data_IF_674057902661
#
_entry.id   IF_674057902661
#
_cell.length_a   1.000
_cell.length_b   1.000
_cell.length_c   1.000
_cell.angle_alpha   90.00
_cell.angle_beta   90.00
_cell.angle_gamma   90.00
#
_symmetry.space_group_name_H-M   'P 1'
#
loop_
_entity.id
_entity.type
_entity.pdbx_description
1 polymer ?
#
# COMPACT_ATOMS: atom_id res chain seq x y z
N UNK A 1 11.34 57.38 24.75
CA UNK A 1 9.67 57.79 25.16
C UNK A 1 8.54 57.78 24.28
N UNK A 2 7.19 57.61 24.96
CA UNK A 2 6.12 57.54 24.16
C UNK A 2 5.69 56.72 22.54
N UNK A 3 5.39 55.48 22.58
CA UNK A 3 3.67 55.14 22.99
C UNK A 3 2.71 56.06 22.30
N UNK A 4 1.74 54.75 21.87
CA UNK A 4 0.31 54.98 21.48
C UNK A 4 0.21 55.66 19.68
N UNK A 5 -1.12 55.26 19.22
CA UNK A 5 -2.25 54.88 19.15
C UNK A 5 -2.66 54.25 18.11
N UNK A 6 -4.02 53.33 18.81
CA UNK A 6 -5.36 52.57 17.95
C UNK A 6 -6.20 53.55 18.22
N UNK A 7 -7.12 53.66 16.90
CA UNK A 7 -8.70 53.98 17.78
C UNK A 7 -9.56 53.39 16.14
N UNK A 8 -10.59 52.87 16.27
CA UNK A 8 -11.41 51.78 15.53
C UNK A 8 -12.62 52.40 15.10
N UNK A 9 -13.57 51.50 13.44
CA UNK A 9 -14.81 51.97 13.63
C UNK A 9 -15.58 50.47 13.72
N UNK A 10 -16.76 51.04 13.75
CA UNK A 10 -18.21 51.05 14.43
C UNK A 10 -19.31 50.01 13.58
N UNK A 11 -19.69 49.18 14.32
CA UNK A 11 -21.25 48.32 13.83
C UNK A 11 -22.14 49.61 13.50
N UNK A 12 -23.07 49.03 12.40
CA UNK A 12 -24.48 49.43 12.30
C UNK A 12 -25.32 48.17 11.79
N UNK A 13 -26.21 47.24 12.34
CA UNK A 13 -27.11 46.97 12.38
C UNK A 13 -27.91 47.00 11.10
N UNK A 14 -28.90 45.84 11.26
CA UNK A 14 -30.53 45.40 10.86
C UNK A 14 -30.79 46.17 9.51
N UNK A 15 -31.59 45.61 8.75
CA UNK A 15 -33.24 45.06 8.61
C UNK A 15 -33.02 43.79 7.30
N UNK A 16 -34.29 42.90 7.48
CA UNK A 16 -35.07 42.79 7.81
C UNK A 16 -36.33 41.62 7.04
N UNK A 17 -36.91 41.10 7.63
CA UNK A 17 -38.75 40.41 7.33
C UNK A 17 -38.33 38.63 6.55
N UNK A 18 -39.59 38.63 7.03
CA UNK A 18 -39.80 36.66 6.75
C UNK A 18 -40.56 36.13 5.67
N UNK A 19 -40.66 35.26 5.88
CA UNK A 19 -41.30 34.33 4.97
C UNK A 19 -42.28 34.11 3.33
N UNK A 20 -41.69 32.63 3.35
CA UNK A 20 -42.47 31.66 2.75
C UNK A 20 -41.80 30.31 2.86
N UNK A 21 -42.45 29.37 3.60
CA UNK A 21 -42.55 28.09 3.08
C UNK A 21 -42.86 27.32 1.80
N UNK A 22 -42.37 26.82 0.65
CA UNK A 22 -43.25 26.52 -0.48
C UNK A 22 -42.61 24.60 -0.99
N UNK A 23 -43.35 23.93 -1.06
CA UNK A 23 -43.19 22.58 -0.70
C UNK A 23 -42.77 22.44 -2.19
N UNK A 24 -41.74 21.11 -2.01
CA UNK A 24 -41.25 20.15 -3.64
C UNK A 24 -41.86 19.23 -3.08
N UNK A 25 -42.63 18.68 -3.64
CA UNK A 25 -42.96 16.87 -4.32
C UNK A 25 -41.88 16.44 -4.75
N UNK A 26 -41.68 15.54 -4.60
CA UNK A 26 -41.82 14.13 -5.67
C UNK A 26 -41.09 14.60 -7.14
N UNK A 27 -39.92 13.42 -7.82
CA UNK A 27 -39.52 13.60 -8.93
C UNK A 27 -38.10 12.76 -8.59
N UNK A 28 -38.43 11.14 -8.73
CA UNK A 28 -37.18 9.90 -9.18
C UNK A 28 -36.71 11.13 -10.38
N UNK A 29 -36.18 11.92 -10.72
CA UNK A 29 -35.96 12.50 -12.15
C UNK A 29 -34.41 13.07 -12.34
N UNK A 30 -33.52 12.28 -11.03
CA UNK A 30 -32.35 12.88 -10.75
C UNK A 30 -30.90 12.01 -11.96
N UNK A 31 -31.34 10.58 -12.30
CA UNK A 31 -30.54 9.88 -12.92
C UNK A 31 -30.30 9.83 -13.80
N UNK A 32 -31.22 9.96 -14.99
CA UNK A 32 -31.25 9.71 -16.45
C UNK A 32 -30.97 10.45 -17.28
N UNK A 33 -30.45 11.58 -16.65
CA UNK A 33 -30.08 12.91 -17.74
C UNK A 33 -28.46 13.51 -18.01
N UNK A 34 -27.53 12.96 -17.84
CA UNK A 34 -26.13 12.64 -17.80
C UNK A 34 -25.19 11.81 -18.98
N UNK A 35 -26.02 11.20 -19.73
CA UNK A 35 -25.61 10.23 -20.85
C UNK A 35 -25.43 10.83 -22.51
N UNK A 36 -25.05 11.79 -22.62
CA UNK A 36 -25.29 12.78 -24.03
C UNK A 36 -24.38 12.28 -25.23
N UNK A 37 -24.22 11.09 -25.39
CA UNK A 37 -23.84 10.86 -26.69
C UNK A 37 -24.11 9.37 -26.52
N UNK A 38 -24.16 8.42 -28.06
CA UNK A 38 -24.01 6.99 -28.36
C UNK A 38 -22.63 7.01 -28.02
N UNK A 39 -21.96 7.77 -28.45
CA UNK A 39 -20.28 7.76 -28.14
C UNK A 39 -19.72 7.52 -26.69
N UNK A 40 -20.29 8.49 -25.65
CA UNK A 40 -20.32 8.27 -24.12
C UNK A 40 -20.80 6.75 -23.41
N UNK A 41 -21.71 6.20 -24.61
CA UNK A 41 -22.05 5.00 -24.03
C UNK A 41 -21.09 3.77 -24.50
N UNK A 42 -20.52 4.38 -25.88
CA UNK A 42 -19.69 2.72 -26.45
C UNK A 42 -18.57 2.83 -25.39
N UNK A 43 -18.01 3.90 -25.07
CA UNK A 43 -16.68 4.16 -24.23
C UNK A 43 -16.77 3.71 -23.03
N UNK A 44 -17.79 3.86 -22.41
CA UNK A 44 -18.26 3.31 -21.11
C UNK A 44 -18.52 1.96 -20.94
N UNK A 45 -19.19 0.95 -21.84
CA UNK A 45 -18.77 0.06 -22.26
C UNK A 45 -17.75 -0.64 -22.29
N UNK A 46 -16.57 -0.08 -23.63
CA UNK A 46 -15.26 -0.64 -23.62
C UNK A 46 -14.97 -0.60 -22.87
N UNK A 47 -14.56 0.62 -21.47
CA UNK A 47 -13.68 0.72 -20.23
C UNK A 47 -14.47 -0.19 -19.13
N UNK A 48 -15.68 -0.59 -19.23
CA UNK A 48 -15.95 -1.74 -18.15
C UNK A 48 -15.81 -3.10 -18.48
N UNK A 49 -15.65 -3.48 -20.02
CA UNK A 49 -15.16 -4.88 -20.66
C UNK A 49 -14.01 -4.75 -20.51
N UNK A 50 -13.17 -4.02 -20.84
CA UNK A 50 -11.44 -3.81 -20.26
C UNK A 50 -11.42 -4.34 -18.52
N UNK A 51 -11.75 -3.53 -17.90
CA UNK A 51 -12.24 -3.77 -16.49
C UNK A 51 -12.50 -5.11 -16.13
N UNK A 52 -13.51 -5.52 -16.86
CA UNK A 52 -14.11 -7.12 -16.53
C UNK A 52 -12.89 -8.39 -16.92
N UNK A 53 -12.23 -7.74 -18.09
CA UNK A 53 -11.15 -8.77 -18.51
C UNK A 53 -10.15 -8.55 -17.92
N UNK A 54 -9.63 -7.34 -17.65
CA UNK A 54 -7.97 -7.33 -16.59
C UNK A 54 -8.42 -8.23 -15.20
N UNK A 55 -9.78 -7.74 -14.65
CA UNK A 55 -9.89 -8.75 -13.56
C UNK A 55 -9.85 -9.96 -13.55
N UNK A 56 -10.49 -10.58 -14.17
CA UNK A 56 -10.83 -12.19 -14.72
C UNK A 56 -9.59 -12.65 -15.02
N UNK A 57 -8.34 -11.92 -15.83
CA UNK A 57 -7.08 -12.63 -15.94
C UNK A 57 -6.77 -12.17 -14.57
N UNK A 58 -6.82 -11.92 -13.80
CA UNK A 58 -5.67 -11.41 -12.32
C UNK A 58 -6.27 -12.81 -11.33
N UNK A 59 -7.54 -13.42 -11.61
CA UNK A 59 -8.45 -14.23 -10.82
C UNK A 59 -8.41 -15.71 -11.31
N UNK A 60 -7.84 -15.63 -12.54
CA UNK A 60 -6.83 -16.45 -13.38
C UNK A 60 -5.37 -16.76 -12.78
N UNK A 61 -4.69 -16.17 -13.00
CA UNK A 61 -3.42 -16.43 -12.56
C UNK A 61 -3.12 -16.61 -11.44
N UNK A 62 -3.61 -16.21 -10.24
CA UNK A 62 -4.24 -16.36 -8.78
C UNK A 62 -4.07 -17.36 -8.58
N UNK A 63 -5.22 -17.83 -9.38
CA UNK A 63 -5.63 -19.97 -8.79
C UNK A 63 -4.59 -20.86 -9.44
N UNK A 64 -4.46 -20.63 -10.51
CA UNK A 64 -3.00 -20.98 -10.93
C UNK A 64 -2.12 -20.96 -10.55
N UNK A 65 -1.71 -19.79 -9.89
CA UNK A 65 -0.30 -20.22 -9.17
C UNK A 65 -0.27 -20.70 -7.77
N UNK A 66 -1.43 -20.51 -7.33
CA UNK A 66 -2.27 -21.54 -5.72
C UNK A 66 -2.29 -22.95 -6.01
N UNK A 67 -2.47 -23.62 -7.40
CA UNK A 67 -2.37 -24.61 -8.35
C UNK A 67 -4.08 -25.63 -7.72
N UNK A 68 -4.98 -24.14 -7.73
CA UNK A 68 -6.40 -24.47 -7.54
C UNK A 68 -6.64 -25.28 -8.55
N UNK A 69 -7.84 -26.14 -8.77
CA UNK A 69 -9.13 -26.32 -9.31
C UNK A 69 -9.87 -24.86 -9.65
N UNK A 70 -10.69 -25.15 -10.71
CA UNK A 70 -12.18 -24.20 -10.93
C UNK A 70 -13.46 -24.84 -9.70
N UNK A 71 -13.08 -26.10 -9.88
CA UNK A 71 -14.16 -27.22 -8.58
C UNK A 71 -13.80 -26.18 -7.10
N UNK A 72 -12.32 -26.47 -6.79
CA UNK A 72 -11.81 -25.88 -5.38
C UNK A 72 -12.34 -24.38 -5.02
N UNK A 73 -11.79 -23.86 -6.19
CA UNK A 73 -11.97 -22.57 -6.13
C UNK A 73 -13.43 -21.77 -5.84
N UNK A 74 -14.43 -22.57 -6.76
CA UNK A 74 -15.81 -22.58 -6.40
C UNK A 74 -16.40 -22.90 -4.89
N UNK A 75 -15.97 -24.63 -4.26
CA UNK A 75 -16.02 -24.54 -2.93
C UNK A 75 -15.72 -23.71 -2.56
N UNK A 76 -14.00 -23.26 -2.46
CA UNK A 76 -13.64 -21.62 -1.29
C UNK A 76 -14.25 -20.86 -0.78
N UNK A 77 -15.05 -20.21 -2.47
CA UNK A 77 -15.42 -18.64 -2.84
C UNK A 77 -17.24 -18.65 -2.59
N UNK A 78 -17.85 -20.58 -2.59
CA UNK A 78 -19.19 -20.30 -2.94
C UNK A 78 -19.34 -19.94 -3.88
N UNK A 79 -19.57 -19.64 -4.83
CA UNK A 79 -19.61 -19.10 -6.46
C UNK A 79 -18.98 -19.97 -7.41
N UNK A 80 -20.56 -20.45 -8.21
CA UNK A 80 -20.56 -22.04 -9.36
C UNK A 80 -19.40 -21.77 -9.70
N UNK A 81 -18.65 -22.71 -10.40
CA UNK A 81 -17.86 -22.99 -11.44
C UNK A 81 -18.20 -22.76 -12.58
N UNK A 82 -19.20 -22.43 -12.90
CA UNK A 82 -19.69 -21.75 -14.70
C UNK A 82 -19.13 -20.28 -14.21
N UNK A 83 -19.77 -19.61 -13.22
CA UNK A 83 -19.62 -18.06 -13.27
C UNK A 83 -18.16 -17.99 -13.37
N UNK A 84 -17.29 -18.73 -11.83
CA UNK A 84 -15.91 -18.51 -12.22
C UNK A 84 -15.11 -18.43 -13.47
N UNK A 85 -16.04 -19.57 -14.25
CA UNK A 85 -15.40 -19.61 -15.50
C UNK A 85 -15.27 -18.81 -16.75
N UNK A 86 -16.66 -17.67 -16.42
CA UNK A 86 -16.81 -16.37 -17.23
C UNK A 86 -16.30 -15.74 -16.63
N UNK A 87 -15.86 -14.98 -15.80
CA UNK A 87 -14.96 -14.25 -15.36
C UNK A 87 -13.83 -14.24 -15.54
N UNK A 88 -13.03 -15.63 -15.62
CA UNK A 88 -11.97 -16.09 -15.62
C UNK A 88 -11.77 -15.26 -17.50
N UNK A 89 -12.59 -15.50 -18.09
CA UNK A 89 -12.65 -15.38 -19.44
C UNK A 89 -13.36 -13.85 -20.16
N UNK A 90 -13.17 -13.11 -18.66
CA UNK A 90 -13.87 -12.00 -19.41
C UNK A 90 -15.01 -11.40 -19.94
N UNK A 91 -16.16 -12.55 -19.76
CA UNK A 91 -17.40 -12.64 -20.39
C UNK A 91 -18.46 -11.63 -19.51
N UNK A 92 -18.01 -11.76 -18.54
CA UNK A 92 -18.89 -11.22 -17.25
C UNK A 92 -18.03 -10.04 -16.33
N UNK A 93 -18.68 -9.28 -16.26
CA UNK A 93 -18.33 -7.99 -14.94
C UNK A 93 -18.32 -8.46 -13.58
N UNK A 94 -17.59 -9.27 -12.61
CA UNK A 94 -18.15 -9.76 -11.51
C UNK A 94 -18.66 -8.45 -10.78
N UNK A 95 -20.00 -8.44 -9.78
CA UNK A 95 -20.15 -7.83 -8.84
C UNK A 95 -19.09 -7.50 -7.64
N UNK A 96 -18.88 -6.26 -7.19
CA UNK A 96 -17.90 -6.20 -5.62
C UNK A 96 -17.90 -7.01 -4.71
N UNK A 97 -18.92 -7.79 -4.60
CA UNK A 97 -19.42 -9.18 -3.12
C UNK A 97 -19.13 -10.35 -4.17
N UNK A 98 -19.51 -10.41 -5.43
CA UNK A 98 -18.53 -11.56 -6.09
C UNK A 98 -17.25 -12.00 -6.01
N UNK A 99 -16.25 -10.57 -6.41
CA UNK A 99 -14.70 -10.34 -6.21
C UNK A 99 -14.48 -10.91 -4.46
N UNK A 100 -15.60 -10.12 -3.47
CA UNK A 100 -14.63 -10.02 -2.05
C UNK A 100 -14.87 -11.89 -1.87
N UNK A 101 -15.87 -12.60 -2.20
CA UNK A 101 -15.80 -13.99 -2.08
C UNK A 101 -14.71 -14.45 -2.41
N UNK A 102 -14.33 -14.32 -4.14
CA UNK A 102 -13.37 -14.96 -4.91
C UNK A 102 -11.84 -14.45 -4.11
N UNK A 103 -11.68 -13.20 -3.51
CA UNK A 103 -10.55 -13.02 -3.05
C UNK A 103 -10.26 -13.58 -1.55
N UNK A 104 -11.23 -13.79 -0.97
CA UNK A 104 -11.69 -14.81 0.54
C UNK A 104 -10.66 -16.68 0.38
N UNK A 105 -11.77 -17.09 -0.86
CA UNK A 105 -11.47 -18.41 -1.29
C UNK A 105 -10.37 -18.21 -1.67
N UNK A 106 -9.18 -17.35 -2.02
CA UNK A 106 -8.08 -17.22 -2.81
C UNK A 106 -6.83 -16.84 -1.63
N UNK A 107 -7.50 -16.38 -0.71
CA UNK A 107 -6.55 -15.93 1.03
C UNK A 107 -5.97 -15.21 0.51
N UNK A 108 -6.64 -13.85 -0.85
CA UNK A 108 -5.68 -12.25 -0.83
C UNK A 108 -6.75 -11.33 -0.65
N UNK A 109 -6.12 -10.28 -0.79
CA UNK A 109 -6.85 -8.91 -0.68
C UNK A 109 -7.88 -9.03 -2.03
N UNK A 110 -8.59 -7.91 -1.80
CA UNK A 110 -9.50 -7.54 -2.81
C UNK A 110 -9.26 -6.50 -3.54
N UNK A 111 -8.13 -5.59 -3.47
CA UNK A 111 -7.13 -5.14 -3.86
C UNK A 111 -6.14 -5.62 -4.95
N UNK A 112 -5.86 -6.97 -4.90
CA UNK A 112 -5.44 -7.31 -5.21
C UNK A 112 -5.98 -8.18 -6.67
N UNK A 113 -6.91 -8.67 -6.58
CA UNK A 113 -7.69 -9.27 -8.08
C UNK A 113 -8.41 -7.54 -8.46
N UNK A 114 -8.65 -6.40 -7.78
CA UNK A 114 -9.09 -5.09 -8.64
C UNK A 114 -7.82 -4.28 -9.33
N UNK A 115 -6.76 -4.29 -8.76
CA UNK A 115 -5.47 -3.65 -9.53
C UNK A 115 -6.03 -4.21 -11.04
N UNK A 116 -5.98 -5.47 -11.98
CA UNK A 116 -6.38 -5.57 -13.15
C UNK A 116 -4.49 -5.31 -13.55
N UNK A 117 -4.17 -6.87 -13.62
CA UNK A 117 -2.82 -6.88 -14.08
C UNK A 117 -2.20 -6.96 -12.85
N UNK A 118 -1.38 -7.75 -12.11
CA UNK A 118 -0.31 -7.48 -11.58
C UNK A 118 0.35 -7.12 -13.10
N UNK A 119 0.72 -5.68 -12.88
CA UNK A 119 1.33 -4.90 -13.85
C UNK A 119 2.23 -5.76 -14.14
N UNK A 120 2.54 -5.95 -15.24
CA UNK A 120 3.30 -7.33 -15.98
C UNK A 120 4.18 -8.04 -14.93
N UNK A 121 4.42 -9.41 -14.79
CA UNK A 121 4.94 -10.04 -13.95
C UNK A 121 7.35 -9.65 -13.25
N UNK A 122 7.18 -8.76 -14.01
CA UNK A 122 8.31 -7.92 -13.51
C UNK A 122 7.65 -6.41 -13.71
N UNK A 123 7.92 -6.06 -11.87
CA UNK A 123 7.63 -4.36 -12.13
C UNK A 123 9.67 -4.02 -11.94
N UNK A 124 10.08 -3.37 -12.70
CA UNK A 124 11.26 -2.73 -13.02
C UNK A 124 11.30 -0.96 -12.11
N UNK A 125 12.44 -0.94 -11.09
CA UNK A 125 12.00 0.16 -10.86
C UNK A 125 13.41 0.97 -10.77
N UNK A 126 13.66 2.12 -11.58
CA UNK A 126 15.23 2.23 -11.75
C UNK A 126 15.50 3.06 -10.62
N UNK A 127 16.76 3.01 -11.03
CA UNK A 127 17.65 3.71 -9.51
C UNK A 127 16.98 5.39 -9.15
N UNK A 128 16.80 6.11 -10.51
CA UNK A 128 16.32 7.13 -10.42
C UNK A 128 14.81 7.37 -9.85
N UNK A 129 14.25 6.71 -9.79
CA UNK A 129 12.77 6.28 -9.30
C UNK A 129 12.80 6.09 -7.71
N UNK A 130 13.75 5.43 -7.26
CA UNK A 130 14.25 4.97 -5.95
C UNK A 130 13.86 6.06 -5.25
N UNK A 131 12.96 5.80 -4.40
CA UNK A 131 12.36 7.00 -3.15
C UNK A 131 13.78 6.90 -1.89
N UNK A 132 14.55 8.31 -1.97
CA UNK A 132 15.22 8.28 -0.88
C UNK A 132 14.90 9.06 0.27
N UNK A 133 14.90 8.50 1.70
CA UNK A 133 14.80 9.00 2.68
C UNK A 133 16.27 9.97 3.56
N UNK A 134 16.13 10.94 4.07
CA UNK A 134 17.65 11.43 4.43
C UNK A 134 17.15 11.79 5.49
N UNK A 135 17.70 11.08 6.95
CA UNK A 135 17.61 11.77 8.29
C UNK A 135 18.78 12.67 8.68
N UNK A 136 18.35 13.97 8.99
CA UNK A 136 19.07 15.26 9.31
C UNK A 136 20.18 15.02 10.21
N UNK A 137 19.56 14.31 11.09
CA UNK A 137 20.06 14.06 12.81
C UNK A 137 20.78 13.19 12.85
N UNK A 138 20.71 12.07 12.14
CA UNK A 138 22.03 10.77 12.13
C UNK A 138 22.97 10.19 11.20
N UNK A 139 22.23 11.26 10.17
CA UNK A 139 22.80 10.87 8.52
C UNK A 139 22.44 9.80 8.31
N UNK A 140 21.50 8.95 8.84
CA UNK A 140 21.33 7.42 7.56
C UNK A 140 20.65 8.26 6.36
N UNK A 141 20.77 7.19 5.42
CA UNK A 141 20.11 7.34 4.11
C UNK A 141 19.50 6.42 3.65
N UNK A 142 18.19 6.20 3.35
CA UNK A 142 17.68 4.70 3.61
C UNK A 142 17.32 5.41 1.78
N UNK A 143 17.68 3.98 0.96
CA UNK A 143 17.05 4.00 -0.28
C UNK A 143 15.92 2.73 -0.48
N UNK A 144 15.05 3.41 -0.79
CA UNK A 144 13.97 1.86 -1.27
C UNK A 144 14.54 1.52 -2.65
N UNK A 145 14.61 -0.01 -2.93
CA UNK A 145 15.04 -0.97 -3.66
C UNK A 145 13.88 -1.36 -4.24
N UNK A 146 13.31 -2.05 -3.39
CA UNK A 146 11.80 -2.55 -4.10
C UNK A 146 10.66 -1.41 -4.57
N UNK A 147 9.71 -2.09 -5.28
CA UNK A 147 8.56 -1.04 -5.59
C UNK A 147 7.57 -1.02 -4.67
N UNK A 148 7.32 0.17 -4.09
CA UNK A 148 6.51 0.72 -3.26
C UNK A 148 4.74 -0.12 -3.73
N UNK A 149 4.39 -0.52 -2.96
CA UNK A 149 3.43 -1.34 -3.13
C UNK A 149 2.76 -1.62 -1.63
N UNK A 150 1.13 -0.93 -0.96
CA UNK A 150 0.47 -1.35 -0.02
C UNK A 150 0.06 -2.79 0.68
N UNK A 151 0.70 -4.06 -0.35
CA UNK A 151 0.35 -4.76 -0.29
C UNK A 151 1.44 -5.94 -0.61
N UNK A 152 2.87 -5.13 -0.60
CA UNK A 152 4.16 -5.50 -0.52
C UNK A 152 4.32 -6.54 0.66
N UNK A 153 4.41 -7.82 0.87
CA UNK A 153 4.67 -8.61 1.74
C UNK A 153 6.42 -8.29 2.07
N UNK A 154 7.44 -7.66 1.02
CA UNK A 154 8.96 -7.96 0.99
C UNK A 154 8.96 -6.00 0.88
N UNK A 155 9.83 -5.38 1.96
CA UNK A 155 10.55 -4.08 1.17
C UNK A 155 11.99 -4.59 0.92
N UNK A 156 12.82 -3.92 0.34
CA UNK A 156 14.08 -3.99 0.09
C UNK A 156 14.51 -2.69 -0.11
N UNK A 157 16.03 -2.17 1.04
CA UNK A 157 16.06 -0.75 1.50
C UNK A 157 17.61 -1.25 0.93
N UNK A 158 17.98 -0.03 0.60
CA UNK A 158 19.59 0.22 0.89
C UNK A 158 19.91 1.12 1.92
N UNK A 159 20.82 0.67 2.54
CA UNK A 159 20.99 1.77 3.52
C UNK A 159 22.54 2.10 3.45
N UNK A 160 22.58 3.95 4.45
CA UNK A 160 24.17 4.52 4.23
C UNK A 160 24.33 5.11 5.61
N UNK A 161 25.26 4.78 6.31
CA UNK A 161 25.23 5.48 7.79
C UNK A 161 26.68 5.92 7.83
N UNK A 162 27.07 7.67 8.30
CA UNK A 162 28.32 7.60 8.98
C UNK A 162 29.05 7.43 9.70
N UNK A 163 30.38 7.13 9.57
CA UNK A 163 31.19 6.52 11.05
C UNK A 163 30.86 6.75 12.30
N UNK A 164 30.82 6.02 13.09
CA UNK A 164 30.81 6.13 14.26
C UNK A 164 28.57 6.87 15.16
N UNK A 165 27.91 6.76 13.80
CA UNK A 165 26.71 6.93 13.90
C UNK A 165 25.77 5.91 14.28
N UNK A 166 24.61 6.06 14.91
CA UNK A 166 23.82 5.27 15.18
C UNK A 166 21.87 6.24 14.67
N UNK A 167 21.21 4.68 13.80
CA UNK A 167 19.98 5.24 13.52
C UNK A 167 18.77 5.64 14.84
N UNK A 168 19.58 5.10 15.92
CA UNK A 168 18.59 5.63 16.80
C UNK A 168 17.41 4.30 16.82
N UNK A 169 17.15 4.29 18.01
CA UNK A 169 15.64 3.15 18.65
C UNK A 169 14.81 3.48 17.44
N UNK A 170 14.32 2.42 16.39
CA UNK A 170 12.94 2.19 15.82
C UNK A 170 12.03 2.00 17.00
N UNK A 171 11.00 2.12 16.91
CA UNK A 171 10.15 1.28 17.57
C UNK A 171 9.81 -0.25 16.63
N UNK A 172 8.78 -1.11 17.29
CA UNK A 172 8.70 -2.39 17.13
C UNK A 172 7.60 -2.34 15.98
N UNK A 173 7.85 -3.00 15.24
CA UNK A 173 7.36 -3.23 13.77
C UNK A 173 5.89 -3.75 13.78
N UNK A 174 5.07 -4.32 13.03
CA UNK A 174 3.60 -5.01 12.86
C UNK A 174 4.48 -6.31 13.60
N UNK A 175 2.98 -6.91 14.18
CA UNK A 175 3.80 -8.28 14.74
C UNK A 175 4.07 -9.32 13.85
N UNK A 176 5.06 -10.22 13.90
CA UNK A 176 5.68 -10.53 12.74
C UNK A 176 6.39 -10.40 11.84
N UNK A 177 6.85 -9.34 11.91
CA UNK A 177 7.86 -8.75 10.87
C UNK A 177 9.02 -9.33 11.07
N UNK A 178 10.20 -9.77 10.15
CA UNK A 178 10.92 -9.61 10.65
C UNK A 178 12.39 -8.80 8.87
N UNK A 179 13.20 -9.05 9.78
CA UNK A 179 14.04 -8.09 9.26
C UNK A 179 15.66 -9.01 8.77
N UNK A 180 16.49 -8.64 7.85
CA UNK A 180 17.46 -9.33 7.07
C UNK A 180 18.20 -8.59 6.58
N UNK A 181 19.35 -8.39 7.00
CA UNK A 181 20.46 -7.83 6.87
C UNK A 181 21.63 -8.25 5.94
N UNK A 182 22.38 -7.69 4.86
CA UNK A 182 23.88 -8.27 4.72
C UNK A 182 24.64 -6.74 4.42
N UNK A 183 26.18 -6.70 4.78
CA UNK A 183 26.69 -5.67 4.93
C UNK A 183 27.29 -5.60 3.73
N UNK A 184 27.54 -4.92 2.93
CA UNK A 184 27.81 -4.41 1.73
C UNK A 184 29.57 -3.29 2.33
N UNK A 185 29.78 -3.19 3.07
CA UNK A 185 30.59 -2.02 3.15
C UNK A 185 30.70 -1.53 4.66
N UNK A 186 31.98 -1.76 5.28
CA UNK A 186 31.70 -0.98 6.57
C UNK A 186 31.94 -2.16 7.87
N UNK A 187 31.60 -1.92 9.18
CA UNK A 187 31.15 -2.84 10.34
C UNK A 187 29.98 -1.87 10.90
N UNK A 188 28.88 -2.58 11.42
CA UNK A 188 27.66 -2.06 11.96
C UNK A 188 27.11 -3.36 12.90
N UNK A 189 26.62 -2.66 14.20
CA UNK A 189 26.42 -3.22 15.44
C UNK A 189 24.95 -2.95 15.18
N UNK A 190 24.24 -4.30 15.64
CA UNK A 190 22.56 -4.38 15.42
C UNK A 190 22.09 -4.43 16.78
N UNK A 191 21.19 -4.11 17.73
CA UNK A 191 20.87 -4.37 19.01
C UNK A 191 19.26 -4.15 19.11
N UNK A 192 18.60 -5.74 19.17
CA UNK A 192 17.28 -6.11 19.29
C UNK A 192 17.55 -6.83 20.82
N UNK A 193 16.16 -6.13 21.22
CA UNK A 193 15.87 -6.16 22.42
C UNK A 193 17.01 -6.45 23.30
N UNK A 194 17.47 -7.34 24.46
CA UNK A 194 18.73 -7.80 25.13
C UNK A 194 19.95 -8.13 24.13
N UNK A 195 20.01 -8.29 22.41
CA UNK A 195 21.16 -8.95 22.04
C UNK A 195 22.04 -7.52 21.53
N UNK A 196 23.07 -7.95 20.92
CA UNK A 196 23.87 -7.15 19.98
C UNK A 196 24.48 -8.14 19.14
N UNK A 197 23.96 -7.86 18.25
CA UNK A 197 24.99 -8.56 16.75
C UNK A 197 26.29 -7.76 15.94
N UNK A 198 27.21 -7.99 15.92
CA UNK A 198 28.29 -6.98 15.61
C UNK A 198 28.53 -7.98 13.83
N UNK A 199 28.28 -7.13 13.05
CA UNK A 199 28.39 -7.54 11.45
C UNK A 199 29.69 -6.84 10.93
N UNK A 200 30.77 -7.29 10.04
CA UNK A 200 31.78 -7.00 9.43
C UNK A 200 30.70 -7.08 7.90
N UNK A 201 31.11 -6.61 6.95
CA UNK A 201 31.44 -6.94 5.34
C UNK A 201 31.00 -8.70 5.10
N UNK A 202 30.41 -8.28 4.15
CA UNK A 202 29.94 -9.64 3.66
C UNK A 202 29.57 -10.98 5.17
N UNK A 203 29.30 -10.12 6.07
CA UNK A 203 28.08 -10.75 7.29
C UNK A 203 26.82 -10.83 6.74
N UNK A 204 25.78 -11.43 7.01
CA UNK A 204 24.71 -11.14 6.88
C UNK A 204 24.11 -11.75 8.39
N UNK A 205 22.53 -11.15 8.93
CA UNK A 205 21.62 -11.60 9.85
C UNK A 205 20.26 -11.44 9.67
N UNK A 206 19.38 -12.10 10.57
CA UNK A 206 18.59 -11.91 10.59
C UNK A 206 18.09 -11.91 12.25
N UNK A 207 16.79 -11.11 11.68
CA UNK A 207 16.12 -10.72 13.41
C UNK A 207 14.61 -10.56 13.06
N UNK A 208 13.66 -10.69 14.42
CA UNK A 208 12.47 -9.60 14.77
C UNK A 208 12.47 -8.92 14.88
N UNK A 209 12.08 -8.33 14.25
CA UNK A 209 11.33 -6.71 14.19
C UNK A 209 10.38 -6.06 14.77
N UNK A 210 9.34 -6.87 14.98
CA UNK A 210 8.57 -6.19 15.97
C UNK A 210 8.72 -6.32 17.36
N UNK A 211 9.84 -5.90 18.03
CA UNK A 211 10.65 -5.41 18.98
C UNK A 211 12.02 -4.36 18.65
N UNK A 212 11.28 -3.46 19.72
CA UNK A 212 12.57 -2.37 19.59
C UNK A 212 13.83 -2.51 18.79
N UNK A 213 14.44 -2.07 18.15
CA UNK A 213 15.62 -2.06 17.56
C UNK A 213 16.66 -1.30 16.99
N UNK A 214 17.75 -1.03 16.78
CA UNK A 214 18.86 -0.03 16.39
C UNK A 214 20.17 -0.78 15.46
N UNK A 215 20.51 0.20 14.88
CA UNK A 215 21.80 -0.11 14.12
C UNK A 215 23.08 1.14 14.19
N UNK A 216 24.21 0.61 14.62
CA UNK A 216 25.09 1.56 14.98
C UNK A 216 26.42 1.37 14.23
N UNK A 217 27.24 2.10 13.40
CA UNK A 217 28.14 2.45 12.51
C UNK A 217 29.21 2.14 13.73
N UNK A 218 29.80 1.00 13.84
CA UNK A 218 30.89 1.11 14.47
C UNK A 218 32.36 1.03 14.36
N UNK A 219 32.54 1.17 12.89
CA UNK A 219 33.58 1.24 12.11
C UNK A 219 34.43 3.30 11.92
N UNK A 220 35.28 3.56 11.19
CA UNK A 220 35.93 4.11 11.17
C UNK A 220 35.58 4.99 9.66
N UNK A 221 34.50 4.01 8.70
CA UNK A 221 34.22 4.93 7.67
C UNK A 221 32.61 4.38 7.44
N UNK A 222 32.47 4.66 6.13
CA UNK A 222 30.58 4.83 6.28
C UNK A 222 30.62 3.53 5.97
N UNK A 223 29.30 2.47 6.71
CA UNK A 223 28.81 1.54 6.80
C UNK A 223 27.62 1.47 5.63
N UNK A 224 27.86 0.42 4.61
CA UNK A 224 26.52 0.32 3.70
C UNK A 224 25.86 -0.92 3.74
N UNK A 225 24.43 -1.24 3.93
CA UNK A 225 24.20 -2.83 4.12
C UNK A 225 22.31 -3.05 2.86
N UNK A 226 22.40 -4.45 2.80
CA UNK A 226 20.89 -4.37 2.53
C UNK A 226 19.90 -4.63 3.54
N UNK A 227 18.96 -4.06 3.53
CA UNK A 227 17.71 -4.81 4.38
C UNK A 227 16.72 -5.21 3.90
N UNK A 228 16.49 -6.47 3.81
CA UNK A 228 15.27 -6.98 3.66
C UNK A 228 13.84 -7.12 4.71
N UNK A 229 12.39 -6.24 4.94
CA UNK A 229 11.92 -6.29 5.80
C UNK A 229 10.97 -6.90 5.14
N UNK A 230 10.26 -8.64 6.05
CA UNK A 230 9.30 -8.62 5.73
C UNK A 230 8.64 -8.57 6.51
N UNK A 231 7.06 -8.12 6.57
CA UNK A 231 5.87 -7.83 7.18
C UNK A 231 4.77 -8.66 6.83
N UNK A 232 4.50 -9.83 7.46
CA UNK A 232 3.45 -10.47 7.15
C UNK A 232 1.73 -9.72 7.38
N UNK A 233 0.98 -10.03 6.15
CA UNK A 233 -0.46 -9.48 5.54
C UNK A 233 -0.72 -8.80 6.87
N UNK A 234 -1.76 -7.73 7.37
CA UNK A 234 -2.40 -7.68 8.40
C UNK A 234 -3.12 -8.50 8.54
N UNK A 235 -3.40 -9.12 9.35
CA UNK A 235 -4.53 -10.03 9.84
C UNK A 235 -5.82 -9.19 10.03
N UNK A 236 -6.95 -8.78 9.08
CA UNK A 236 -7.91 -8.43 9.83
C UNK A 236 -8.52 -9.00 10.82
N UNK A 237 -8.37 -9.25 12.29
CA UNK A 237 -9.28 -9.92 13.46
C UNK A 237 -10.63 -9.50 13.11
N UNK A 238 -11.38 -10.33 13.13
CA UNK A 238 -13.15 -10.41 12.76
C UNK A 238 -12.55 -10.07 14.67
N UNK A 239 -13.35 -8.82 15.24
CA UNK A 239 -13.98 -8.82 16.29
C UNK A 239 -15.50 -9.18 16.51
#
# INVERSE_FOLDING_TARGET
MASTKKTPSTDLVERGRRTTLGTLTSGIGGALAMMKTASDLANTASTALRVAQTVGATVRATRETQQMSLNELAKRAGVSKSMISRVEQGLTSPTAVMLAKLAEGMTVSLSSLLRGEFGPPVHIQTEAEQPIFKDPKTGLVRRTLSPVSPDAAIEIVHNSLPAKKTTGAFPAHSAGTQEHIVVLAGKIEVSVGRRTLKLSEGDAAQFVADIEHSIKNVGPRKAEWILVIFAPARTVVKK
#
